data_IF_389671571363
#
_entry.id   IF_389671571363
#
_cell.length_a   1.000
_cell.length_b   1.000
_cell.length_c   1.000
_cell.angle_alpha   90.00
_cell.angle_beta   90.00
_cell.angle_gamma   90.00
#
_symmetry.space_group_name_H-M   'P 1'
#
loop_
_entity.id
_entity.type
_entity.pdbx_description
1 polymer ?
#
# COMPACT_ATOMS: atom_id res chain seq x y z
N UNK A 1 33.83 58.22 -22.70
CA UNK A 1 32.81 57.31 -23.05
C UNK A 1 33.46 55.64 -23.76
N UNK A 2 34.32 56.01 -24.57
CA UNK A 2 35.12 54.80 -25.34
C UNK A 2 36.04 54.59 -24.17
N UNK A 3 37.04 54.82 -23.73
CA UNK A 3 37.64 54.64 -22.52
C UNK A 3 36.95 53.87 -21.83
N UNK A 4 35.81 53.59 -20.83
CA UNK A 4 35.24 53.18 -20.20
C UNK A 4 34.84 51.93 -20.73
N UNK A 5 34.25 51.91 -21.76
CA UNK A 5 33.77 50.44 -22.74
C UNK A 5 35.20 49.41 -23.12
N UNK A 6 36.25 50.10 -23.62
CA UNK A 6 37.40 49.81 -23.58
C UNK A 6 38.26 48.96 -22.42
N UNK A 7 38.03 49.32 -21.58
CA UNK A 7 38.25 48.52 -19.57
C UNK A 7 37.05 47.95 -19.46
N UNK A 8 36.27 47.74 -20.26
CA UNK A 8 35.35 46.40 -19.55
C UNK A 8 33.94 46.76 -18.66
N UNK A 9 33.88 48.18 -18.66
CA UNK A 9 32.83 49.27 -17.70
C UNK A 9 31.47 49.49 -18.18
N UNK A 10 30.97 50.27 -18.19
CA UNK A 10 29.69 50.43 -18.68
C UNK A 10 29.59 51.69 -19.28
N UNK A 11 28.70 52.29 -20.50
CA UNK A 11 29.12 53.16 -20.95
C UNK A 11 28.96 54.70 -20.48
N UNK A 12 29.70 55.01 -19.85
CA UNK A 12 29.64 56.41 -19.12
C UNK A 12 28.13 57.62 -19.81
N UNK A 13 27.35 57.49 -19.34
CA UNK A 13 26.10 58.19 -19.91
C UNK A 13 26.01 59.82 -18.95
N UNK A 14 26.32 60.96 -19.13
CA UNK A 14 25.79 62.13 -17.75
C UNK A 14 24.35 62.22 -18.81
N UNK A 15 23.51 62.46 -17.96
CA UNK A 15 22.26 62.42 -18.29
C UNK A 15 21.82 64.00 -18.03
N UNK A 16 20.69 64.47 -18.01
CA UNK A 16 20.04 66.05 -17.60
C UNK A 16 20.42 66.37 -16.03
N UNK A 17 19.75 65.54 -15.51
CA UNK A 17 19.91 65.39 -14.12
C UNK A 17 21.21 65.67 -13.45
N UNK A 18 22.53 65.40 -14.29
CA UNK A 18 23.52 65.34 -13.70
C UNK A 18 24.48 66.28 -14.23
N UNK A 19 23.91 67.28 -15.03
CA UNK A 19 24.70 68.11 -16.02
C UNK A 19 25.33 69.04 -15.50
N UNK A 20 24.57 69.83 -14.43
CA UNK A 20 24.94 70.74 -13.18
C UNK A 20 26.30 70.26 -12.23
N UNK A 21 26.19 69.23 -12.27
CA UNK A 21 27.02 68.37 -10.68
C UNK A 21 28.35 68.07 -11.98
N UNK A 22 28.32 67.58 -13.33
CA UNK A 22 29.00 67.65 -14.61
C UNK A 22 30.12 69.04 -14.66
N UNK A 23 28.83 70.03 -14.64
CA UNK A 23 29.66 71.25 -15.38
C UNK A 23 30.62 71.77 -14.70
N UNK A 24 29.93 71.90 -12.71
CA UNK A 24 30.98 72.41 -11.75
C UNK A 24 32.23 71.66 -11.78
N UNK A 25 32.36 70.12 -11.88
CA UNK A 25 33.46 69.83 -11.60
C UNK A 25 34.05 69.52 -12.42
N UNK A 26 33.90 69.74 -14.36
CA UNK A 26 34.73 69.97 -15.15
C UNK A 26 35.80 71.93 -14.73
N UNK A 27 34.89 72.68 -14.23
CA UNK A 27 35.63 73.73 -13.66
C UNK A 27 36.35 73.65 -12.90
N UNK A 28 36.03 72.73 -11.72
CA UNK A 28 37.02 72.67 -10.72
C UNK A 28 38.48 71.94 -11.51
N UNK A 29 37.98 71.05 -12.20
CA UNK A 29 39.07 70.12 -13.34
C UNK A 29 40.33 71.18 -14.26
N UNK A 30 39.53 72.24 -14.50
CA UNK A 30 39.75 73.27 -15.11
C UNK A 30 41.28 73.82 -14.29
N UNK A 31 40.75 73.98 -12.79
CA UNK A 31 41.89 74.70 -11.87
C UNK A 31 42.21 73.74 -11.34
N UNK A 32 42.69 72.39 -12.11
CA UNK A 32 43.59 70.99 -11.67
C UNK A 32 43.05 70.16 -10.33
N UNK A 33 42.14 70.44 -9.99
CA UNK A 33 41.13 69.46 -8.63
C UNK A 33 40.03 68.78 -9.99
N UNK A 34 40.66 66.96 -9.91
CA UNK A 34 40.15 66.65 -10.75
C UNK A 34 38.99 65.29 -10.03
N UNK A 35 39.13 65.94 -8.65
CA UNK A 35 38.36 64.85 -7.53
C UNK A 35 36.53 64.70 -7.98
N UNK A 36 36.71 65.83 -7.81
CA UNK A 36 34.74 65.96 -8.19
C UNK A 36 34.43 64.84 -9.37
N UNK A 37 35.20 65.65 -10.49
CA UNK A 37 35.20 64.81 -11.70
C UNK A 37 34.79 62.83 -11.96
N UNK A 38 36.37 62.73 -10.81
CA UNK A 38 36.25 61.30 -10.54
C UNK A 38 35.18 60.42 -9.94
N UNK A 39 34.41 61.39 -8.70
CA UNK A 39 33.73 60.89 -7.98
C UNK A 39 32.36 61.01 -8.37
N UNK A 40 32.02 61.82 -9.61
CA UNK A 40 30.75 61.50 -10.11
C UNK A 40 31.16 60.54 -11.03
N UNK A 41 31.73 59.89 -11.60
CA UNK A 41 32.14 59.23 -12.75
C UNK A 41 31.87 57.63 -11.79
N UNK A 42 32.19 57.69 -10.90
CA UNK A 42 32.34 56.58 -10.02
C UNK A 42 30.92 56.19 -9.74
N UNK A 43 30.04 57.18 -9.44
CA UNK A 43 28.90 57.37 -8.95
C UNK A 43 27.83 56.81 -10.36
N UNK A 44 28.13 57.15 -11.23
CA UNK A 44 27.34 56.66 -12.79
C UNK A 44 27.74 55.57 -12.87
N UNK A 45 28.69 54.91 -12.68
CA UNK A 45 29.19 53.70 -13.14
C UNK A 45 28.84 52.77 -11.89
N UNK A 46 28.52 52.94 -10.58
CA UNK A 46 28.06 52.27 -9.83
C UNK A 46 26.47 52.33 -10.02
N UNK A 47 25.64 53.03 -10.40
CA UNK A 47 24.18 53.51 -11.13
C UNK A 47 24.05 52.44 -11.61
N UNK A 48 24.85 52.17 -12.97
CA UNK A 48 24.42 51.21 -14.05
C UNK A 48 24.97 50.15 -13.37
N UNK A 49 26.04 49.85 -12.29
CA UNK A 49 25.97 48.33 -12.21
C UNK A 49 24.83 47.76 -11.01
N UNK A 50 24.38 48.60 -10.20
CA UNK A 50 23.21 47.99 -9.89
C UNK A 50 21.79 47.57 -11.09
N UNK A 51 21.68 49.02 -11.72
CA UNK A 51 20.88 49.05 -12.32
C UNK A 51 20.66 47.32 -13.49
N UNK A 52 22.31 46.79 -13.57
CA UNK A 52 22.54 45.70 -14.31
C UNK A 52 22.14 44.37 -13.31
N UNK A 53 22.14 44.42 -12.55
CA UNK A 53 22.36 43.71 -11.20
C UNK A 53 20.94 43.48 -11.28
N UNK A 54 19.90 44.70 -11.03
CA UNK A 54 18.43 44.85 -11.40
C UNK A 54 17.54 43.74 -12.05
N UNK A 55 18.47 44.24 -13.72
CA UNK A 55 17.60 43.87 -14.53
C UNK A 55 17.96 42.20 -14.90
N UNK A 56 19.32 41.47 -14.44
CA UNK A 56 19.45 40.22 -13.84
C UNK A 56 18.37 39.73 -12.99
N UNK A 57 18.07 40.42 -12.29
CA UNK A 57 16.50 39.65 -11.39
C UNK A 57 14.81 39.66 -11.63
N UNK A 58 15.10 39.89 -13.16
CA UNK A 58 14.48 38.46 -13.73
C UNK A 58 14.28 36.65 -13.62
N UNK A 59 14.12 37.08 -12.04
CA UNK A 59 14.75 35.13 -12.04
C UNK A 59 13.63 34.59 -10.79
N UNK A 60 12.20 35.35 -11.59
CA UNK A 60 11.06 34.77 -11.40
C UNK A 60 11.00 33.51 -11.79
N UNK A 61 11.86 33.03 -12.67
CA UNK A 61 11.44 31.25 -13.34
C UNK A 61 12.24 30.26 -12.36
N UNK A 62 13.24 30.68 -11.63
CA UNK A 62 14.04 29.98 -11.12
C UNK A 62 13.03 29.29 -9.97
N UNK A 63 12.14 29.96 -8.74
CA UNK A 63 11.90 29.98 -7.66
C UNK A 63 10.19 28.57 -8.31
N UNK A 64 9.90 29.17 -9.64
CA UNK A 64 9.07 27.88 -10.54
C UNK A 64 9.43 26.83 -10.71
N UNK A 65 10.42 26.91 -11.09
CA UNK A 65 11.26 25.91 -11.62
C UNK A 65 12.13 25.00 -10.71
N UNK A 66 12.19 25.48 -9.57
CA UNK A 66 13.28 24.62 -8.04
C UNK A 66 11.51 23.87 -7.42
N UNK A 67 10.29 25.13 -7.32
CA UNK A 67 8.78 24.20 -7.05
C UNK A 67 8.32 23.20 -7.97
N UNK A 68 8.51 23.23 -9.24
CA UNK A 68 8.38 22.46 -10.54
C UNK A 68 9.48 20.62 -10.22
N UNK A 69 10.54 20.77 -9.89
CA UNK A 69 11.65 19.67 -9.79
C UNK A 69 11.23 19.33 -8.35
N UNK A 70 10.89 19.69 -7.44
CA UNK A 70 10.53 19.09 -6.04
C UNK A 70 9.17 18.43 -6.35
N UNK A 71 8.62 19.00 -6.69
CA UNK A 71 6.69 18.17 -7.18
C UNK A 71 7.33 17.12 -7.57
N UNK A 72 7.71 16.89 -8.68
CA UNK A 72 8.40 15.79 -9.78
C UNK A 72 9.34 14.75 -8.98
N UNK A 73 10.47 15.27 -7.90
CA UNK A 73 10.39 14.52 -7.20
C UNK A 73 9.69 13.73 -6.31
N UNK A 74 8.65 14.54 -5.21
CA UNK A 74 7.74 13.78 -4.93
C UNK A 74 6.44 13.17 -5.14
N UNK A 75 6.48 13.45 -6.84
CA UNK A 75 5.37 12.48 -7.73
C UNK A 75 6.33 11.39 -7.82
N UNK A 76 7.18 11.40 -8.35
CA UNK A 76 8.32 9.94 -8.33
C UNK A 76 8.31 8.94 -7.48
N UNK A 77 8.47 9.92 -6.22
CA UNK A 77 8.49 9.27 -4.47
C UNK A 77 7.17 8.35 -4.26
N UNK A 78 6.12 9.07 -4.89
CA UNK A 78 4.79 8.75 -3.89
C UNK A 78 4.62 7.51 -5.40
N UNK A 79 4.60 7.76 -6.18
CA UNK A 79 4.61 6.20 -7.51
C UNK A 79 5.68 5.40 -7.05
N UNK A 80 6.52 5.85 -6.83
CA UNK A 80 7.51 4.04 -6.15
C UNK A 80 6.78 3.71 -5.43
N UNK A 81 6.14 4.56 -4.23
CA UNK A 81 6.10 3.83 -3.00
C UNK A 81 4.71 2.79 -3.45
N UNK A 82 3.69 3.88 -4.33
CA UNK A 82 2.37 2.85 -4.51
C UNK A 82 3.09 1.75 -5.31
N UNK A 83 3.74 1.77 -6.11
CA UNK A 83 4.48 0.35 -7.11
C UNK A 83 4.84 -0.46 -5.98
N UNK A 84 5.78 -0.30 -5.15
CA UNK A 84 6.35 -0.89 -3.89
C UNK A 84 4.88 -1.88 -3.18
N UNK A 85 3.89 -1.29 -2.83
CA UNK A 85 2.68 -1.18 -2.10
C UNK A 85 1.93 -2.12 -2.98
N UNK A 86 1.39 -2.19 -4.22
CA UNK A 86 0.89 -3.01 -5.09
C UNK A 86 1.96 -4.42 -5.42
N UNK A 87 3.54 -4.27 -5.74
CA UNK A 87 3.95 -5.27 -5.74
C UNK A 87 4.31 -6.69 -4.50
N UNK A 88 3.90 -5.66 -3.29
CA UNK A 88 3.73 -6.58 -1.56
C UNK A 88 2.53 -7.01 -1.52
N UNK A 89 1.55 -6.38 -2.57
CA UNK A 89 0.14 -7.01 -2.46
C UNK A 89 0.23 -8.41 -3.81
N UNK A 90 0.71 -8.18 -4.32
CA UNK A 90 0.51 -8.69 -5.40
C UNK A 90 0.77 -10.14 -4.98
N UNK A 91 2.65 -10.10 -4.67
CA UNK A 91 3.08 -11.04 -3.69
C UNK A 91 2.62 -11.87 -2.90
N UNK A 92 2.29 -11.41 -1.85
CA UNK A 92 1.32 -11.91 -0.29
C UNK A 92 -0.21 -12.64 -1.22
N UNK A 93 -0.84 -12.29 -2.28
CA UNK A 93 -1.72 -12.77 -2.94
C UNK A 93 -1.53 -14.08 -3.23
N UNK A 94 -0.37 -13.97 -4.40
CA UNK A 94 0.03 -14.58 -5.26
C UNK A 94 0.49 -16.46 -3.86
N UNK A 95 1.26 -15.90 -3.27
CA UNK A 95 1.46 -16.97 -1.84
C UNK A 95 0.35 -18.10 -1.42
N UNK A 96 -0.90 -16.66 -0.74
CA UNK A 96 -1.96 -17.32 -0.73
C UNK A 96 -2.18 -18.07 -1.59
N UNK A 97 -2.84 -17.73 -2.83
CA UNK A 97 -3.39 -18.81 -3.40
C UNK A 97 -2.78 -19.96 -3.92
N UNK A 98 -1.86 -19.74 -3.63
CA UNK A 98 -0.49 -21.32 -3.42
C UNK A 98 -1.02 -22.35 -1.97
N UNK A 99 -1.55 -21.22 -1.08
CA UNK A 99 -1.84 -22.60 0.34
C UNK A 99 -3.33 -22.56 -0.03
N UNK A 100 -4.08 -21.70 -0.40
CA UNK A 100 -5.52 -22.10 -0.89
C UNK A 100 -5.60 -23.60 -1.88
N UNK A 101 -4.89 -23.60 -2.77
CA UNK A 101 -5.04 -24.71 -3.70
C UNK A 101 -4.31 -25.74 -3.00
N UNK A 102 -3.64 -26.22 -2.19
CA UNK A 102 -2.79 -26.91 -1.29
C UNK A 102 -4.06 -27.29 -0.45
N UNK A 103 -4.88 -26.92 0.34
CA UNK A 103 -6.24 -26.68 1.21
C UNK A 103 -7.33 -27.13 0.06
N UNK A 104 -7.46 -26.65 -0.52
CA UNK A 104 -8.70 -27.33 -1.21
C UNK A 104 -8.17 -28.36 -1.86
N UNK A 105 -7.21 -29.20 -2.26
CA UNK A 105 -7.11 -30.51 -2.16
C UNK A 105 -7.15 -31.14 -1.29
N UNK A 106 -6.50 -30.85 -0.10
CA UNK A 106 -6.43 -31.58 1.12
C UNK A 106 -7.87 -31.44 1.60
N UNK A 107 -9.08 -30.95 1.60
CA UNK A 107 -10.48 -30.68 1.75
C UNK A 107 -10.69 -31.80 0.76
N UNK A 108 -10.53 -31.84 -0.51
CA UNK A 108 -11.40 -32.53 -1.63
C UNK A 108 -10.94 -33.94 -1.10
N UNK A 109 -9.67 -34.67 -0.69
CA UNK A 109 -9.28 -36.05 -0.73
C UNK A 109 -10.40 -36.34 0.68
N UNK A 110 -10.35 -35.42 1.97
CA UNK A 110 -10.85 -35.64 2.64
C UNK A 110 -13.11 -36.30 2.71
N UNK A 111 -13.25 -35.15 1.69
CA UNK A 111 -14.38 -35.43 0.99
C UNK A 111 -14.82 -37.03 0.20
N UNK A 112 -13.97 -36.65 -0.67
CA UNK A 112 -13.57 -38.04 -1.13
C UNK A 112 -13.66 -39.40 -0.85
N UNK A 113 -13.14 -39.46 0.72
CA UNK A 113 -12.93 -40.34 1.70
C UNK A 113 -14.31 -40.78 1.98
N UNK A 114 -15.16 -39.73 2.60
CA UNK A 114 -16.48 -39.22 3.33
C UNK A 114 -17.25 -39.99 2.67
N UNK A 115 -17.28 -39.36 1.46
CA UNK A 115 -18.39 -39.94 0.03
C UNK A 115 -18.08 -41.50 -0.20
N UNK A 116 -17.15 -42.62 0.15
CA UNK A 116 -16.88 -43.69 -0.21
C UNK A 116 -17.68 -44.08 1.00
N UNK A 117 -17.66 -43.60 2.62
CA UNK A 117 -18.35 -44.45 3.38
C UNK A 117 -20.02 -43.98 3.90
N UNK A 118 -19.94 -42.51 3.42
CA UNK A 118 -21.23 -42.26 3.63
C UNK A 118 -22.76 -42.62 2.31
N UNK A 119 -22.27 -42.88 1.28
CA UNK A 119 -22.75 -43.38 0.09
C UNK A 119 -23.49 -44.81 0.63
N UNK A 120 -22.84 -45.26 1.12
CA UNK A 120 -22.98 -46.91 1.78
C UNK A 120 -23.94 -46.87 2.91
N UNK A 121 -23.98 -45.68 3.75
CA UNK A 121 -25.87 -45.30 4.86
C UNK A 121 -26.78 -44.89 4.19
N UNK A 122 -26.56 -43.93 3.20
CA UNK A 122 -27.67 -43.20 2.57
C UNK A 122 -26.85 -42.10 1.46
N UNK A 123 -28.42 -42.51 0.15
CA UNK A 123 -27.94 -41.62 -1.16
C UNK A 123 -27.97 -39.46 -0.93
N UNK A 124 -28.98 -39.67 0.65
CA UNK A 124 -28.95 -38.26 0.79
C UNK A 124 -27.58 -37.91 1.35
N UNK A 125 -26.78 -38.62 2.47
CA UNK A 125 -25.55 -38.12 2.81
C UNK A 125 -24.25 -37.81 2.15
N UNK A 126 -23.47 -36.89 1.89
CA UNK A 126 -22.20 -36.86 1.09
C UNK A 126 -21.78 -35.70 1.78
N UNK A 127 -20.10 -35.03 1.27
CA UNK A 127 -19.36 -34.21 1.65
C UNK A 127 -19.25 -33.59 0.17
N UNK A 128 -19.19 -32.39 0.36
CA UNK A 128 -18.70 -31.46 -0.95
C UNK A 128 -17.52 -30.32 -0.54
N UNK A 129 -16.79 -29.98 -1.37
CA UNK A 129 -15.63 -29.35 -0.82
C UNK A 129 -16.13 -27.34 -2.13
N UNK A 130 -15.88 -26.59 -1.58
CA UNK A 130 -16.04 -25.53 -2.65
C UNK A 130 -14.72 -24.56 -2.04
N UNK A 131 -14.61 -23.66 -2.72
CA UNK A 131 -13.51 -22.11 -2.59
C UNK A 131 -14.50 -20.77 -3.13
N UNK A 132 -13.50 -20.33 -2.59
CA UNK A 132 -13.99 -18.23 -3.02
C UNK A 132 -13.85 -18.49 -4.09
N UNK A 133 -14.62 -17.42 -4.74
CA UNK A 133 -14.50 -16.38 -6.04
C UNK A 133 -15.05 -15.20 -6.11
N UNK A 134 -14.92 -14.42 -6.71
CA UNK A 134 -15.44 -12.99 -7.35
C UNK A 134 -16.73 -13.03 -6.80
N UNK A 135 -17.44 -13.94 -6.76
CA UNK A 135 -18.89 -14.23 -6.84
C UNK A 135 -19.38 -14.33 -5.22
N UNK A 136 -18.55 -15.11 -4.56
CA UNK A 136 -18.77 -15.10 -3.06
C UNK A 136 -18.08 -15.20 -1.67
N UNK A 137 -16.80 -14.38 -2.47
CA UNK A 137 -15.82 -14.60 -0.92
C UNK A 137 -16.31 -13.64 0.06
N UNK A 138 -17.74 -12.87 -0.01
CA UNK A 138 -17.89 -12.41 0.78
C UNK A 138 -18.54 -13.10 2.41
N UNK A 139 -19.01 -14.68 1.36
CA UNK A 139 -20.61 -15.57 2.05
C UNK A 139 -19.69 -15.56 3.93
N UNK A 140 -18.88 -15.64 4.25
CA UNK A 140 -17.93 -15.76 5.93
C UNK A 140 -17.47 -14.64 5.92
N UNK A 141 -17.80 -13.61 5.44
CA UNK A 141 -16.83 -12.14 6.11
C UNK A 141 -17.08 -12.10 7.45
N UNK A 142 -18.16 -12.10 7.91
CA UNK A 142 -18.48 -11.96 9.41
C UNK A 142 -18.10 -12.98 10.57
N UNK A 143 -18.15 -14.06 9.79
CA UNK A 143 -17.50 -15.58 10.72
C UNK A 143 -16.20 -15.17 10.61
N UNK A 144 -15.10 -15.16 10.06
CA UNK A 144 -13.77 -14.84 9.67
C UNK A 144 -14.06 -13.62 10.87
N UNK A 145 -14.61 -12.27 10.75
CA UNK A 145 -14.45 -11.27 11.88
C UNK A 145 -14.53 -11.85 13.52
N UNK A 146 -15.17 -12.70 13.74
CA UNK A 146 -15.97 -13.25 14.81
C UNK A 146 -15.04 -14.03 15.00
N UNK A 147 -13.98 -15.12 14.55
CA UNK A 147 -13.02 -15.63 14.27
C UNK A 147 -12.19 -15.13 14.60
N UNK A 148 -11.45 -13.93 14.29
CA UNK A 148 -10.55 -13.09 14.70
C UNK A 148 -10.55 -12.87 15.82
N UNK A 149 -11.68 -12.09 16.39
CA UNK A 149 -12.18 -11.41 17.50
C UNK A 149 -11.73 -12.61 18.64
N UNK A 150 -12.20 -14.26 18.38
CA UNK A 150 -12.22 -15.08 19.41
C UNK A 150 -10.29 -15.31 19.74
N UNK A 151 -9.59 -14.97 18.54
CA UNK A 151 -8.29 -15.21 18.51
C UNK A 151 -7.70 -14.36 18.95
N UNK A 152 -8.21 -12.97 19.44
CA UNK A 152 -7.74 -11.52 20.10
C UNK A 152 -6.55 -11.32 18.92
N UNK A 153 -7.07 -11.35 17.59
CA UNK A 153 -6.77 -10.27 16.24
C UNK A 153 -7.73 -9.56 15.32
N UNK A 154 -7.30 -9.16 14.26
CA UNK A 154 -7.85 -8.09 13.40
C UNK A 154 -7.94 -8.49 12.23
N UNK A 155 -8.67 -9.35 11.00
CA UNK A 155 -8.64 -9.63 9.95
C UNK A 155 -9.00 -8.23 8.87
N UNK A 156 -8.28 -8.05 8.11
CA UNK A 156 -8.75 -7.15 6.85
C UNK A 156 -9.08 -8.38 6.04
N UNK A 157 -10.36 -8.30 5.92
CA UNK A 157 -11.61 -8.86 4.91
C UNK A 157 -11.52 -7.69 3.90
N UNK A 158 -11.09 -6.54 3.92
CA UNK A 158 -11.26 -5.41 2.50
C UNK A 158 -9.98 -5.58 2.05
N UNK A 159 -8.82 -5.97 2.16
CA UNK A 159 -7.42 -5.88 1.00
C UNK A 159 -7.93 -7.75 0.43
N UNK A 160 -7.83 -8.30 1.24
CA UNK A 160 -7.89 -10.01 0.73
C UNK A 160 -8.85 -10.83 1.49
N UNK A 161 -9.70 -11.46 1.13
CA UNK A 161 -10.41 -12.63 1.73
C UNK A 161 -10.30 -13.36 0.77
N UNK A 162 -10.30 -15.30 1.14
CA UNK A 162 -10.49 -16.34 0.72
C UNK A 162 -10.57 -17.43 1.62
N UNK A 163 -12.01 -18.07 0.88
CA UNK A 163 -11.65 -19.42 1.72
C UNK A 163 -12.15 -20.72 0.82
N UNK A 164 -11.81 -21.89 1.92
CA UNK A 164 -11.94 -23.00 1.40
C UNK A 164 -13.10 -23.88 2.68
N UNK A 165 -14.07 -24.33 1.77
CA UNK A 165 -14.92 -24.98 2.45
C UNK A 165 -15.01 -26.79 2.33
N UNK A 166 -15.20 -27.28 3.30
CA UNK A 166 -15.30 -28.87 3.22
C UNK A 166 -16.99 -28.80 3.88
N UNK A 167 -18.16 -28.96 3.62
CA UNK A 167 -19.13 -29.11 3.82
C UNK A 167 -19.38 -31.21 3.97
N UNK A 168 -20.30 -31.24 5.26
CA UNK A 168 -20.53 -32.69 5.19
C UNK A 168 -21.99 -32.83 5.20
N UNK A 169 -22.77 -32.88 4.80
CA UNK A 169 -24.14 -33.30 4.39
C UNK A 169 -24.47 -34.36 5.56
N UNK A 170 -25.13 -34.68 6.36
CA UNK A 170 -25.85 -35.81 7.16
C UNK A 170 -27.42 -35.36 7.20
N UNK A 171 -28.08 -35.99 8.29
CA UNK A 171 -29.61 -35.42 8.98
C UNK A 171 -29.39 -34.28 8.97
N UNK A 172 -28.08 -33.63 10.26
CA UNK A 172 -27.25 -31.98 9.82
C UNK A 172 -26.28 -31.60 8.82
N UNK A 173 -26.25 -30.70 8.75
CA UNK A 173 -25.44 -29.72 7.95
C UNK A 173 -24.16 -29.29 8.26
N UNK A 174 -23.14 -29.68 8.31
CA UNK A 174 -21.59 -29.32 9.12
C UNK A 174 -20.98 -28.56 8.00
N UNK A 175 -20.56 -27.55 8.31
CA UNK A 175 -19.23 -26.80 7.53
C UNK A 175 -17.81 -26.70 8.26
N UNK A 176 -16.90 -27.56 8.12
CA UNK A 176 -15.60 -26.71 7.83
C UNK A 176 -14.87 -25.88 7.38
N UNK A 177 -14.78 -24.49 7.71
CA UNK A 177 -14.39 -23.29 6.64
C UNK A 177 -12.33 -23.16 7.10
N UNK A 178 -11.84 -23.75 6.43
CA UNK A 178 -10.38 -22.44 6.54
C UNK A 178 -10.71 -21.19 5.25
N UNK A 179 -10.12 -19.92 6.36
CA UNK A 179 -10.49 -18.86 5.82
C UNK A 179 -8.80 -17.76 5.30
N UNK A 180 -8.76 -17.10 4.38
CA UNK A 180 -7.45 -16.46 4.46
C UNK A 180 -7.81 -14.97 4.30
N UNK A 181 -7.10 -13.82 4.50
CA UNK A 181 -6.92 -12.50 4.93
C UNK A 181 -6.11 -11.62 5.58
N UNK A 182 -6.01 -10.40 5.13
CA UNK A 182 -4.97 -9.61 5.70
C UNK A 182 -5.15 -9.46 6.94
N UNK A 183 -3.67 -9.49 7.78
CA UNK A 183 -3.91 -9.25 9.23
C UNK A 183 -4.07 -7.57 9.74
N UNK A 184 -4.42 -7.22 10.78
CA UNK A 184 -4.21 -6.43 11.44
C UNK A 184 -5.64 -5.48 11.24
N UNK A 185 -5.29 -3.99 11.18
CA UNK A 185 -6.45 -2.80 10.40
C UNK A 185 -6.00 -2.18 9.53
N UNK A 186 -4.60 -2.31 9.26
CA UNK A 186 -3.77 -1.98 8.36
C UNK A 186 -3.32 -3.02 7.23
N UNK A 187 -3.32 -3.15 6.44
CA UNK A 187 -2.52 -4.10 5.72
C UNK A 187 -0.80 -3.77 5.48
N UNK A 188 0.05 -4.52 5.87
CA UNK A 188 1.50 -4.07 5.93
C UNK A 188 2.12 -5.31 5.39
N UNK A 189 1.18 -6.44 4.01
CA UNK A 189 1.82 -7.91 3.66
C UNK A 189 2.22 -8.90 4.54
N UNK A 190 1.09 -8.31 5.59
CA UNK A 190 0.96 -10.33 6.53
C UNK A 190 -0.20 -10.68 6.42
N UNK A 191 -0.39 -12.18 5.99
CA UNK A 191 -1.75 -12.95 5.47
C UNK A 191 -1.86 -13.33 6.35
N UNK A 192 -3.48 -13.95 7.03
CA UNK A 192 -3.46 -14.91 8.21
C UNK A 192 -4.06 -15.84 7.28
N UNK A 193 -4.40 -17.09 8.32
CA UNK A 193 -5.26 -18.28 7.90
C UNK A 193 -5.78 -18.51 9.50
N UNK A 194 -6.95 -18.81 9.42
CA UNK A 194 -7.64 -19.41 10.38
C UNK A 194 -9.15 -20.10 10.08
N UNK A 195 -9.50 -20.57 10.85
CA UNK A 195 -9.99 -22.07 10.58
C UNK A 195 -11.42 -22.37 11.78
N UNK A 196 -12.55 -22.55 11.22
CA UNK A 196 -13.95 -22.71 12.24
C UNK A 196 -14.84 -23.69 12.06
N UNK A 197 -15.63 -24.07 12.65
CA UNK A 197 -16.68 -24.93 12.35
C UNK A 197 -17.91 -24.20 12.48
N UNK A 198 -19.00 -24.52 11.68
CA UNK A 198 -20.47 -23.90 11.92
C UNK A 198 -21.43 -25.50 11.50
N UNK A 199 -22.12 -25.16 11.85
CA UNK A 199 -23.39 -26.32 11.68
C UNK A 199 -24.85 -25.28 11.60
N UNK A 200 -25.35 -26.34 10.79
CA UNK A 200 -27.03 -25.97 9.94
C UNK A 200 -27.64 -26.88 10.43
N UNK A 201 -28.99 -26.64 11.19
CA UNK A 201 -30.16 -27.06 11.41
C UNK A 201 -31.00 -26.13 10.41
N UNK A 202 -31.87 -27.49 9.92
CA UNK A 202 -33.31 -27.28 9.22
C UNK A 202 -34.19 -27.49 10.29
N UNK A 203 -35.13 -26.68 11.21
CA UNK A 203 -35.81 -26.24 11.84
C UNK A 203 -37.47 -26.62 11.36
N UNK A 204 -38.28 -27.36 11.99
CA UNK A 204 -39.58 -28.01 11.27
C UNK A 204 -40.33 -26.42 10.65
N UNK A 205 -40.15 -25.47 11.02
CA UNK A 205 -40.50 -24.64 10.11
C UNK A 205 -39.84 -24.00 8.88
N UNK A 206 -38.73 -24.36 8.63
CA UNK A 206 -37.65 -24.55 7.42
C UNK A 206 -36.93 -22.73 7.80
N UNK A 207 -36.81 -22.47 8.68
CA UNK A 207 -35.86 -21.73 9.93
C UNK A 207 -34.32 -22.39 9.54
N UNK A 208 -33.27 -21.74 9.34
CA UNK A 208 -31.97 -21.89 8.82
C UNK A 208 -31.52 -21.20 10.36
N UNK A 209 -31.36 -22.16 11.61
CA UNK A 209 -30.46 -21.60 12.65
C UNK A 209 -28.85 -22.01 12.25
N UNK A 210 -28.11 -20.72 12.34
CA UNK A 210 -26.68 -20.83 12.35
C UNK A 210 -25.99 -20.49 14.09
N UNK A 211 -25.55 -22.00 14.34
CA UNK A 211 -24.90 -21.69 14.96
C UNK A 211 -22.86 -20.36 15.20
N UNK A 212 -22.69 -20.24 16.39
CA UNK A 212 -21.67 -19.31 15.96
C UNK A 212 -20.28 -19.96 15.74
N UNK A 213 -19.49 -19.25 15.12
CA UNK A 213 -18.54 -20.57 14.56
C UNK A 213 -17.66 -20.65 15.76
N UNK A 214 -16.99 -21.80 15.67
CA UNK A 214 -16.07 -22.56 16.58
C UNK A 214 -14.77 -22.70 16.42
N UNK A 215 -13.83 -22.07 16.76
CA UNK A 215 -12.57 -21.78 16.12
C UNK A 215 -11.98 -23.06 16.37
N UNK A 216 -11.24 -23.43 15.09
CA UNK A 216 -10.99 -24.85 15.03
C UNK A 216 -8.99 -24.97 15.19
N UNK A 217 -8.54 -24.01 15.20
CA UNK A 217 -7.00 -23.25 15.41
C UNK A 217 -6.83 -22.49 16.67
N UNK A 218 -5.44 -22.91 17.48
CA UNK A 218 -4.93 -22.54 18.45
C UNK A 218 -4.22 -21.14 18.44
N UNK A 219 -3.74 -21.33 17.18
CA UNK A 219 -3.23 -20.12 16.84
C UNK A 219 -3.23 -19.76 15.59
N UNK A 220 -3.27 -18.54 14.77
CA UNK A 220 -3.85 -18.04 13.46
C UNK A 220 -2.18 -18.54 12.70
N UNK A 221 -2.32 -18.70 11.61
CA UNK A 221 -1.33 -19.07 10.65
C UNK A 221 -1.28 -17.79 9.76
N UNK A 222 0.61 -17.27 9.92
CA UNK A 222 0.55 -16.65 9.34
C UNK A 222 2.00 -16.70 8.26
N UNK A 223 1.83 -16.13 7.47
CA UNK A 223 2.52 -15.97 5.95
C UNK A 223 2.78 -14.24 5.95
N UNK A 224 4.63 -13.85 5.46
CA UNK A 224 4.84 -12.52 4.96
C UNK A 224 5.09 -13.23 3.19
N UNK A 225 5.19 -12.10 2.82
CA UNK A 225 6.06 -11.73 0.86
C UNK A 225 7.06 -12.27 0.87
N UNK A 226 8.18 -11.60 2.53
CA UNK A 226 9.50 -11.93 2.18
C UNK A 226 9.65 -13.96 2.26
N UNK A 227 8.91 -14.39 2.98
CA UNK A 227 9.25 -16.23 3.01
C UNK A 227 9.13 -16.61 1.84
N UNK A 228 9.79 -17.48 2.25
CA UNK A 228 10.31 -18.26 0.90
C UNK A 228 9.31 -19.59 1.16
N UNK A 229 8.34 -19.97 0.22
CA UNK A 229 7.43 -20.46 0.15
C UNK A 229 7.58 -22.33 0.27
N UNK A 230 8.40 -22.63 0.54
CA UNK A 230 8.71 -23.98 1.00
C UNK A 230 9.07 -24.29 2.51
N UNK A 231 9.33 -22.72 2.81
CA UNK A 231 9.56 -22.28 4.49
C UNK A 231 7.98 -22.59 5.13
N UNK A 232 7.17 -21.78 4.33
CA UNK A 232 5.95 -21.21 4.05
C UNK A 232 4.91 -22.55 4.52
N UNK A 233 4.99 -23.51 3.61
CA UNK A 233 4.65 -25.08 3.21
C UNK A 233 4.94 -26.01 4.21
N UNK A 234 6.19 -25.94 4.92
CA UNK A 234 6.63 -26.71 6.31
C UNK A 234 5.85 -26.45 7.00
N UNK A 235 5.35 -25.07 7.35
CA UNK A 235 4.36 -25.27 8.54
C UNK A 235 3.26 -24.93 8.44
N UNK A 236 2.63 -24.60 7.37
CA UNK A 236 1.24 -24.87 6.69
C UNK A 236 0.79 -26.19 6.42
N UNK A 237 1.24 -26.91 5.83
CA UNK A 237 0.81 -28.69 6.08
C UNK A 237 0.52 -29.16 7.36
N UNK A 238 1.48 -29.69 8.59
CA UNK A 238 1.16 -29.60 9.58
C UNK A 238 -0.01 -29.11 10.89
N UNK A 239 0.04 -27.46 10.64
CA UNK A 239 -0.63 -26.96 11.33
C UNK A 239 -2.64 -27.13 9.99
N UNK A 240 -2.69 -27.16 8.43
CA UNK A 240 -4.04 -27.34 8.32
C UNK A 240 -4.29 -29.37 8.48
N UNK A 241 -3.47 -29.82 9.22
CA UNK A 241 -3.98 -31.10 9.23
C UNK A 241 -4.49 -31.32 11.10
N UNK A 242 -4.03 -30.87 11.29
CA UNK A 242 -4.31 -30.44 12.68
C UNK A 242 -5.41 -29.39 12.99
N UNK A 243 -5.88 -28.87 11.95
CA UNK A 243 -7.25 -27.73 11.88
C UNK A 243 -8.20 -29.01 11.58
N UNK A 244 -7.74 -30.27 10.63
CA UNK A 244 -8.96 -30.80 10.06
C UNK A 244 -8.76 -32.20 10.51
N UNK A 245 -8.17 -32.30 11.71
CA UNK A 245 -8.27 -33.62 12.73
C UNK A 245 -9.12 -33.00 14.25
N UNK A 246 -9.12 -31.49 14.46
CA UNK A 246 -9.83 -31.10 15.25
C UNK A 246 -11.41 -30.55 14.81
N UNK A 247 -11.69 -30.27 13.92
CA UNK A 247 -12.45 -30.24 12.87
C UNK A 247 -13.54 -31.44 12.67
N UNK A 248 -12.96 -32.32 12.19
CA UNK A 248 -13.25 -33.61 11.83
C UNK A 248 -13.55 -34.59 13.29
N UNK A 249 -12.70 -33.98 14.52
CA UNK A 249 -13.16 -34.91 15.52
C UNK A 249 -14.47 -34.15 15.93
N UNK A 250 -14.74 -32.61 16.09
CA UNK A 250 -15.66 -32.06 16.42
C UNK A 250 -17.37 -32.65 15.56
N UNK A 251 -16.84 -32.49 14.43
CA UNK A 251 -18.49 -33.05 13.55
C UNK A 251 -18.64 -34.50 14.13
N UNK A 252 -17.31 -35.67 14.71
CA UNK A 252 -17.99 -36.74 14.86
C UNK A 252 -18.61 -36.26 16.54
N UNK A 253 -18.78 -35.67 17.24
CA UNK A 253 -18.43 -35.68 18.45
C UNK A 253 -20.13 -34.98 18.76
N UNK A 254 -20.38 -34.36 17.58
CA UNK A 254 -22.32 -33.91 17.49
C UNK A 254 -23.09 -35.32 16.78
N UNK A 255 -22.32 -36.12 16.48
CA UNK A 255 -23.36 -37.27 16.24
C UNK A 255 -24.20 -37.49 17.36
#
# INVERSE_FOLDING_TARGET
SLIFIKAGWFPLVINRDFRDEYINALEAADNGNLSNLITLFAKLQKKAFVKALSLSKNVLNDNESLKKVISAGIERLKSRKEQQVQQMQRSCFELTAKLEDIAFEKFGRIAWELNNELNELEDSYFADVKRSDESNDYWFRQQIIQTAKALEYYADTRTYRSWVRLKIKEDRQTEIILSFHGLGFEFFGIMAASAFIEYRDKTEEQEVIFDAPRVLCNEVFQLSYTEQFNSIIQRFTPWLEDILLVGLDQWRKQL
#
